data_IF_533841928211
#
_entry.id   IF_533841928211
#
_cell.length_a   1.000
_cell.length_b   1.000
_cell.length_c   1.000
_cell.angle_alpha   90.00
_cell.angle_beta   90.00
_cell.angle_gamma   90.00
#
_symmetry.space_group_name_H-M   'P 1'
#
loop_
_entity.id
_entity.type
_entity.pdbx_description
1 polymer ?
#
# COMPACT_ATOMS: atom_id res chain seq x y z
N UNK A 1 39.59 9.92 47.88
CA UNK A 1 38.05 9.89 47.63
C UNK A 1 37.92 9.56 45.93
N UNK A 2 37.64 8.62 45.60
CA UNK A 2 38.26 8.13 43.92
C UNK A 2 36.91 9.04 43.21
N UNK A 3 36.62 9.55 42.33
CA UNK A 3 35.85 10.03 41.44
C UNK A 3 35.16 9.25 40.39
N UNK A 4 34.36 8.47 40.28
CA UNK A 4 34.28 8.02 39.25
C UNK A 4 33.00 8.96 38.50
N UNK A 5 33.71 8.78 37.48
CA UNK A 5 33.24 9.26 35.98
C UNK A 5 31.91 8.09 35.53
N UNK A 6 30.83 8.29 35.38
CA UNK A 6 30.16 7.60 34.72
C UNK A 6 29.77 7.61 33.56
N UNK A 7 30.34 7.22 32.12
CA UNK A 7 30.34 7.66 31.26
C UNK A 7 29.16 7.29 30.62
N UNK A 8 27.63 7.87 29.88
CA UNK A 8 26.25 7.49 30.06
C UNK A 8 26.51 7.55 28.57
N UNK A 9 26.91 6.35 27.87
CA UNK A 9 26.46 6.25 26.19
C UNK A 9 25.08 6.44 25.82
N UNK A 10 24.28 7.42 25.51
CA UNK A 10 23.34 8.01 24.58
C UNK A 10 23.49 7.10 23.56
N UNK A 11 22.64 5.94 23.42
CA UNK A 11 22.17 5.12 22.40
C UNK A 11 21.40 6.16 21.15
N UNK A 12 21.81 7.17 20.34
CA UNK A 12 20.94 7.31 19.07
C UNK A 12 20.42 6.41 18.42
N UNK A 13 19.30 5.38 18.81
CA UNK A 13 18.24 5.29 18.30
C UNK A 13 17.74 6.10 16.51
N UNK A 14 18.45 6.25 15.72
CA UNK A 14 18.12 6.65 14.17
C UNK A 14 16.43 6.36 14.15
N UNK A 15 15.39 7.21 14.33
CA UNK A 15 14.10 6.75 14.47
C UNK A 15 14.45 7.18 12.69
N UNK A 16 14.26 6.46 11.61
CA UNK A 16 14.11 6.54 9.91
C UNK A 16 12.03 7.45 10.03
N UNK A 17 12.35 8.51 10.18
CA UNK A 17 10.88 9.07 10.05
C UNK A 17 11.00 9.23 8.62
N UNK A 18 10.61 8.47 7.98
CA UNK A 18 9.82 8.41 6.54
C UNK A 18 9.11 9.72 6.62
N UNK A 19 8.99 10.58 5.35
CA UNK A 19 8.23 11.31 5.37
C UNK A 19 6.96 10.75 4.39
N UNK A 20 5.76 10.60 5.13
CA UNK A 20 4.11 9.84 4.83
C UNK A 20 3.95 10.92 4.31
N UNK A 21 3.24 10.80 2.88
CA UNK A 21 2.55 11.42 2.28
C UNK A 21 1.06 11.22 1.93
N UNK A 22 -0.06 12.11 1.61
CA UNK A 22 -1.28 11.62 1.83
C UNK A 22 -1.79 12.31 0.50
N UNK A 23 -2.86 11.15 -0.05
CA UNK A 23 -3.49 11.68 -1.14
C UNK A 23 -4.92 11.65 -0.86
N UNK A 24 -5.59 13.18 -0.62
CA UNK A 24 -6.77 13.16 0.15
C UNK A 24 -8.30 13.41 -1.18
N UNK A 25 -8.04 13.59 -2.02
CA UNK A 25 -8.30 14.13 -3.44
C UNK A 25 -8.85 15.56 -3.36
N UNK A 26 -8.54 16.50 -2.19
CA UNK A 26 -9.16 17.82 -2.37
C UNK A 26 -8.23 18.97 -3.69
N UNK A 27 -7.57 18.01 -4.36
CA UNK A 27 -6.92 18.71 -5.77
C UNK A 27 -7.72 18.15 -6.86
N UNK A 28 -8.58 17.72 -6.85
CA UNK A 28 -10.13 17.48 -7.47
C UNK A 28 -11.46 18.61 -7.24
N UNK A 29 -11.22 19.32 -8.16
CA UNK A 29 -12.35 20.39 -8.28
C UNK A 29 -13.71 19.83 -8.48
N UNK A 30 -14.32 19.72 -7.54
CA UNK A 30 -15.56 19.37 -7.42
C UNK A 30 -16.72 20.37 -7.15
N UNK A 31 -17.88 20.48 -8.10
CA UNK A 31 -19.01 21.07 -7.58
C UNK A 31 -19.60 20.66 -5.97
N UNK A 32 -20.38 21.32 -5.73
CA UNK A 32 -21.02 21.07 -4.22
C UNK A 32 -22.21 19.64 -4.81
N UNK A 33 -21.84 18.68 -3.43
CA UNK A 33 -22.39 17.66 -3.93
C UNK A 33 -22.97 17.16 -4.91
N UNK A 34 -21.55 16.70 -5.60
CA UNK A 34 -21.46 16.45 -6.88
C UNK A 34 -20.80 15.50 -6.98
N UNK A 35 -20.08 14.73 -7.91
CA UNK A 35 -19.03 13.43 -7.78
C UNK A 35 -18.57 13.44 -9.35
N UNK A 36 -17.50 12.99 -9.86
CA UNK A 36 -16.61 13.00 -11.56
C UNK A 36 -16.39 11.05 -11.65
N UNK A 37 -17.32 10.79 -12.37
CA UNK A 37 -17.04 9.40 -12.36
C UNK A 37 -16.58 9.00 -13.95
N UNK A 38 -15.51 9.83 -14.59
CA UNK A 38 -15.05 9.92 -15.45
C UNK A 38 -15.94 10.45 -16.88
N UNK A 39 -17.45 10.90 -16.64
CA UNK A 39 -17.74 10.99 -17.96
C UNK A 39 -17.22 12.58 -18.92
N UNK A 40 -16.93 13.30 -17.65
CA UNK A 40 -16.45 14.36 -18.20
C UNK A 40 -14.94 13.79 -19.31
N UNK A 41 -14.99 13.05 -19.20
CA UNK A 41 -13.69 12.49 -20.38
C UNK A 41 -12.11 12.23 -19.07
N UNK A 42 -12.82 12.25 -17.57
CA UNK A 42 -11.55 11.97 -17.01
C UNK A 42 -10.81 10.26 -16.55
N UNK A 43 -9.89 9.68 -17.08
CA UNK A 43 -9.24 8.72 -17.67
C UNK A 43 -9.07 8.00 -16.11
N UNK A 44 -8.59 8.77 -15.35
CA UNK A 44 -7.98 8.32 -14.39
C UNK A 44 -7.55 9.06 -12.97
N UNK A 45 -7.93 8.87 -11.96
CA UNK A 45 -8.00 10.59 -10.49
C UNK A 45 -5.96 9.80 -10.47
N UNK A 46 -5.20 11.12 -10.19
CA UNK A 46 -3.77 11.20 -9.75
C UNK A 46 -3.22 12.58 -9.20
N UNK A 47 -2.84 11.78 -8.56
CA UNK A 47 -1.58 13.25 -7.61
C UNK A 47 -0.37 13.23 -8.23
N UNK A 48 0.54 12.52 -9.43
CA UNK A 48 1.33 12.25 -10.48
C UNK A 48 2.37 11.27 -9.44
N UNK A 49 1.77 10.73 -8.07
CA UNK A 49 2.69 9.83 -7.31
C UNK A 49 1.97 8.21 -7.24
N UNK A 50 0.43 8.58 -6.95
CA UNK A 50 -0.65 7.82 -7.21
C UNK A 50 -1.54 8.04 -8.68
N UNK A 51 -2.18 6.74 -8.57
CA UNK A 51 -3.25 6.52 -9.94
C UNK A 51 -4.06 5.25 -9.04
N UNK A 52 -5.41 6.17 -9.61
CA UNK A 52 -6.74 5.33 -9.23
C UNK A 52 -7.65 5.15 -10.50
N UNK A 53 -7.35 4.06 -10.99
CA UNK A 53 -8.18 3.76 -12.17
C UNK A 53 -9.72 3.86 -12.44
N UNK A 54 -9.81 4.57 -13.56
CA UNK A 54 -11.30 5.18 -13.46
C UNK A 54 -11.79 4.32 -15.24
N UNK A 55 -12.51 3.94 -15.80
CA UNK A 55 -13.37 3.36 -16.82
C UNK A 55 -14.67 4.02 -16.99
N UNK A 56 -15.25 4.87 -17.82
CA UNK A 56 -16.31 5.02 -18.46
C UNK A 56 -16.05 5.21 -19.64
N UNK A 57 -17.43 3.90 -19.98
CA UNK A 57 -17.62 3.90 -20.78
C UNK A 57 -18.94 3.51 -21.07
N UNK A 58 -20.27 3.96 -21.94
CA UNK A 58 -22.00 3.60 -22.53
C UNK A 58 -22.38 4.09 -21.34
N UNK A 59 -22.44 5.20 -20.63
CA UNK A 59 -23.11 5.46 -19.67
C UNK A 59 -22.92 4.42 -18.30
N UNK A 60 -21.44 3.91 -18.27
CA UNK A 60 -21.34 3.13 -16.79
C UNK A 60 -19.80 3.49 -16.39
N UNK A 61 -19.95 3.19 -14.68
CA UNK A 61 -18.23 3.45 -15.07
C UNK A 61 -17.86 2.46 -13.67
N UNK A 62 -16.20 1.86 -13.84
CA UNK A 62 -15.92 0.61 -13.29
C UNK A 62 -14.29 1.25 -12.63
N UNK A 63 -13.63 0.93 -11.60
CA UNK A 63 -12.92 1.60 -10.88
C UNK A 63 -13.38 2.31 -9.45
N UNK A 64 -12.73 4.15 -9.55
CA UNK A 64 -12.77 5.07 -8.54
C UNK A 64 -13.64 5.83 -9.36
N UNK A 65 -14.61 6.57 -8.62
CA UNK A 65 -15.26 7.85 -8.78
C UNK A 65 -14.73 8.82 -7.26
N UNK A 66 -14.55 10.31 -7.78
CA UNK A 66 -14.31 11.31 -6.70
C UNK A 66 -15.44 11.53 -6.65
N UNK A 67 -15.83 12.16 -5.49
CA UNK A 67 -17.07 12.44 -4.67
C UNK A 67 -17.13 13.71 -3.36
N UNK A 68 -18.30 14.43 -3.44
CA UNK A 68 -18.38 14.82 -2.00
C UNK A 68 -19.92 15.49 -1.74
N UNK A 69 -20.45 13.91 -1.98
CA UNK A 69 -21.78 14.31 -1.80
C UNK A 69 -22.23 13.82 -0.50
N UNK A 70 -22.92 13.74 0.26
CA UNK A 70 -23.22 13.66 2.12
C UNK A 70 -24.42 13.02 2.11
N UNK A 71 -25.11 12.41 1.49
CA UNK A 71 -26.56 11.98 1.33
C UNK A 71 -26.04 10.38 2.11
N UNK A 72 -27.12 10.96 3.35
CA UNK A 72 -27.05 9.40 4.28
C UNK A 72 -28.11 8.48 4.53
N UNK A 73 -29.28 8.95 3.25
CA UNK A 73 -30.75 8.67 3.97
C UNK A 73 -31.45 7.61 2.33
N UNK A 74 -30.99 8.25 1.19
CA UNK A 74 -31.46 7.58 -0.60
C UNK A 74 -30.95 5.84 -0.30
N UNK A 75 -31.43 5.33 -0.25
CA UNK A 75 -31.35 3.70 -0.25
C UNK A 75 -30.97 3.29 -1.70
N UNK A 76 -30.83 3.80 -3.01
CA UNK A 76 -30.68 3.20 -4.56
C UNK A 76 -29.32 3.39 -4.81
N UNK A 77 -29.49 3.05 -5.82
CA UNK A 77 -28.38 3.49 -6.97
C UNK A 77 -27.97 4.54 -7.40
N UNK A 78 -29.25 5.66 -7.15
CA UNK A 78 -28.39 6.55 -7.55
C UNK A 78 -28.15 7.87 -6.87
N UNK A 79 -27.56 7.18 -5.50
CA UNK A 79 -26.97 7.51 -4.66
C UNK A 79 -25.87 7.03 -4.69
N UNK A 80 -24.90 6.15 -5.11
CA UNK A 80 -23.88 5.20 -5.24
C UNK A 80 -22.42 5.60 -4.73
N UNK A 81 -22.21 6.97 -5.28
CA UNK A 81 -21.30 7.49 -4.84
C UNK A 81 -21.36 8.51 -3.50
N UNK A 82 -22.09 8.83 -2.50
CA UNK A 82 -21.87 8.76 -1.41
C UNK A 82 -21.33 7.65 -0.13
N UNK A 83 -20.78 8.64 0.62
CA UNK A 83 -19.92 7.69 1.92
C UNK A 83 -21.07 7.51 2.65
N UNK A 84 -21.23 6.23 3.35
CA UNK A 84 -21.91 6.40 4.57
C UNK A 84 -22.13 7.11 6.26
N UNK A 85 -20.86 7.80 5.66
CA UNK A 85 -20.42 8.57 7.05
C UNK A 85 -20.61 9.89 6.63
N UNK A 86 -21.74 10.38 5.78
CA UNK A 86 -21.96 11.77 5.33
C UNK A 86 -20.64 13.01 4.62
N UNK A 87 -19.26 12.31 4.94
CA UNK A 87 -18.26 12.93 4.06
C UNK A 87 -17.18 12.47 3.76
N UNK A 88 -16.03 13.23 3.21
CA UNK A 88 -14.94 12.46 3.23
C UNK A 88 -14.34 12.42 4.88
N UNK A 89 -13.29 11.75 4.99
CA UNK A 89 -12.05 11.95 6.38
C UNK A 89 -11.82 12.81 6.45
N UNK A 90 -11.83 13.87 7.13
CA UNK A 90 -11.42 15.30 7.51
C UNK A 90 -10.87 16.17 6.84
N UNK A 91 -11.86 15.83 5.50
CA UNK A 91 -11.95 16.53 3.76
C UNK A 91 -13.15 16.54 3.60
N UNK A 92 -14.06 17.21 2.45
CA UNK A 92 -15.01 16.75 1.82
C UNK A 92 -14.96 15.93 0.82
N UNK A 93 -13.60 15.86 0.00
CA UNK A 93 -13.66 14.70 -1.09
C UNK A 93 -13.22 13.24 -0.49
N UNK A 94 -13.93 12.40 -1.17
CA UNK A 94 -13.19 11.24 -0.77
C UNK A 94 -13.61 10.43 -2.25
N UNK A 95 -13.13 8.96 -2.30
CA UNK A 95 -13.03 8.12 -3.69
C UNK A 95 -13.71 6.53 -2.97
N UNK A 96 -14.91 6.47 -4.10
CA UNK A 96 -16.29 5.67 -4.48
C UNK A 96 -15.51 4.47 -5.66
N UNK A 97 -15.49 3.17 -4.37
CA UNK A 97 -14.82 2.12 -5.63
C UNK A 97 -15.96 1.18 -5.57
N UNK A 98 -15.90 0.92 -7.55
CA UNK A 98 -16.54 -0.10 -8.23
C UNK A 98 -15.99 -1.19 -9.14
N UNK A 99 -16.13 -2.18 -9.07
CA UNK A 99 -15.32 -3.28 -9.55
C UNK A 99 -13.79 -3.23 -10.55
N UNK A 100 -13.51 -3.68 -10.85
CA UNK A 100 -12.53 -3.62 -11.86
C UNK A 100 -11.46 -2.58 -11.67
N UNK A 101 -11.13 -1.95 -10.75
CA UNK A 101 -10.37 -0.80 -10.29
C UNK A 101 -8.92 -1.11 -9.67
N UNK A 102 -7.94 -0.18 -10.02
CA UNK A 102 -6.72 -0.86 -9.01
C UNK A 102 -6.59 0.93 -8.77
N UNK A 103 -5.46 1.08 -7.35
CA UNK A 103 -5.12 1.76 -6.79
C UNK A 103 -3.40 1.31 -7.23
N UNK A 104 -2.17 2.37 -8.17
CA UNK A 104 -1.06 2.24 -8.66
C UNK A 104 -0.13 3.51 -8.32
N UNK A 105 1.13 2.86 -7.98
CA UNK A 105 2.13 3.98 -7.86
C UNK A 105 3.08 4.30 -8.96
N UNK A 106 3.48 5.39 -9.34
CA UNK A 106 3.85 5.80 -10.72
C UNK A 106 5.46 5.30 -10.70
N UNK A 107 5.83 4.28 -10.14
CA UNK A 107 7.09 3.92 -9.95
C UNK A 107 7.29 2.86 -8.75
N UNK A 108 8.33 2.61 -9.01
CA UNK A 108 8.83 1.11 -8.08
C UNK A 108 9.66 1.69 -6.54
N UNK A 109 9.84 3.05 -6.86
CA UNK A 109 10.34 4.18 -5.65
C UNK A 109 8.87 4.67 -4.76
N UNK A 110 7.98 4.05 -5.17
CA UNK A 110 7.03 4.91 -4.32
C UNK A 110 6.28 3.38 -3.46
N UNK A 111 5.41 3.25 -2.60
CA UNK A 111 4.47 2.61 -1.85
C UNK A 111 3.82 2.84 -1.21
N UNK A 112 2.59 2.03 -1.39
CA UNK A 112 1.20 2.22 -0.34
C UNK A 112 1.56 1.92 0.86
N UNK A 113 1.13 2.61 1.69
CA UNK A 113 1.27 2.49 3.48
C UNK A 113 0.36 2.02 3.76
N UNK A 114 -1.56 2.43 3.37
CA UNK A 114 -2.24 2.00 3.77
C UNK A 114 -3.52 3.24 3.15
N UNK A 115 -4.73 3.11 3.74
CA UNK A 115 -5.74 4.00 3.54
C UNK A 115 -6.95 3.90 4.39
N UNK A 116 -8.10 4.90 4.29
CA UNK A 116 -9.23 4.50 5.13
C UNK A 116 -10.36 4.28 4.44
N UNK A 117 -11.04 3.26 5.11
CA UNK A 117 -12.05 2.41 4.21
C UNK A 117 -13.43 2.74 4.84
N UNK A 118 -14.87 2.77 4.50
CA UNK A 118 -15.54 2.89 4.71
C UNK A 118 -17.00 2.56 3.73
N UNK A 119 -18.65 2.19 4.54
CA UNK A 119 -18.83 1.87 3.17
C UNK A 119 -19.28 3.06 2.41
N UNK A 120 -19.96 2.52 1.50
CA UNK A 120 -20.95 3.48 1.02
C UNK A 120 -22.66 3.59 1.27
N UNK A 121 -23.42 4.57 1.06
CA UNK A 121 -24.24 4.82 1.53
C UNK A 121 -25.62 3.96 1.18
N UNK A 122 -25.58 3.70 -0.29
CA UNK A 122 -26.35 2.61 -0.84
C UNK A 122 -25.80 1.06 -0.74
N UNK A 123 -24.58 0.84 -0.59
CA UNK A 123 -24.51 -0.71 -0.26
C UNK A 123 -24.94 -1.06 1.95
N UNK A 124 -24.28 0.10 2.63
CA UNK A 124 -25.14 0.16 3.82
C UNK A 124 -26.48 -0.40 3.87
N UNK A 125 -26.85 1.13 3.10
CA UNK A 125 -28.58 0.91 3.65
C UNK A 125 -29.19 -0.13 2.56
N UNK A 126 -28.84 -0.87 1.66
CA UNK A 126 -29.14 -2.05 0.92
C UNK A 126 -29.07 -3.17 2.22
N UNK A 127 -28.00 -3.24 2.75
CA UNK A 127 -27.37 -4.41 3.86
C UNK A 127 -28.50 -4.33 5.55
N UNK A 128 -28.89 -3.03 5.67
CA UNK A 128 -29.68 -2.72 6.59
C UNK A 128 -31.15 -2.89 6.53
N UNK A 129 -31.72 -2.51 5.20
CA UNK A 129 -33.01 -2.27 5.42
C UNK A 129 -33.54 -3.25 4.48
N UNK A 130 -32.58 -3.99 3.24
CA UNK A 130 -32.87 -5.29 2.19
C UNK A 130 -33.59 -3.98 0.86
N UNK A 131 -33.73 -4.80 0.16
CA UNK A 131 -34.30 -4.03 -1.57
C UNK A 131 -34.76 -4.88 -2.44
N UNK A 132 -35.36 -4.48 -3.63
CA UNK A 132 -35.72 -5.60 -4.35
C UNK A 132 -34.58 -6.59 -5.27
N UNK A 133 -33.24 -6.31 -4.44
CA UNK A 133 -31.78 -7.61 -4.98
C UNK A 133 -31.88 -7.96 -3.94
N UNK A 134 -31.44 -7.02 -3.00
CA UNK A 134 -30.65 -7.25 -1.62
C UNK A 134 -31.25 -7.98 -0.43
N UNK A 135 -30.64 -8.75 0.13
CA UNK A 135 -31.63 -9.27 1.81
C UNK A 135 -31.10 -8.20 2.90
N UNK A 136 -32.50 -7.91 3.63
CA UNK A 136 -31.23 -7.50 4.59
C UNK A 136 -31.03 -8.08 5.51
N UNK A 137 -29.25 -7.67 6.11
CA UNK A 137 -29.34 -8.84 7.04
C UNK A 137 -29.26 -9.42 7.79
N UNK A 138 -29.36 -10.02 8.68
CA UNK A 138 -29.87 -10.41 10.13
C UNK A 138 -30.95 -11.27 9.84
N UNK A 139 -31.99 -10.78 8.31
CA UNK A 139 -32.87 -11.96 7.83
C UNK A 139 -32.55 -13.34 8.11
N UNK A 140 -33.44 -14.22 8.40
CA UNK A 140 -33.81 -15.67 7.75
C UNK A 140 -34.11 -15.71 6.28
N UNK A 141 -34.75 -14.79 5.75
CA UNK A 141 -34.95 -14.90 4.10
C UNK A 141 -34.13 -13.93 3.33
N UNK A 142 -33.88 -14.82 2.02
CA UNK A 142 -33.30 -13.58 1.08
C UNK A 142 -34.75 -12.62 0.70
N UNK A 143 -34.00 -11.60 -0.19
CA UNK A 143 -34.76 -10.64 -1.47
C UNK A 143 -36.18 -11.08 -1.27
N UNK A 144 -36.42 -12.07 -1.90
CA UNK A 144 -37.77 -13.34 -2.53
C UNK A 144 -38.75 -13.91 -1.58
N UNK A 145 -38.24 -13.46 -0.19
CA UNK A 145 -39.05 -13.65 0.90
C UNK A 145 -39.11 -15.34 1.13
N UNK A 146 -38.24 -16.25 0.75
CA UNK A 146 -37.68 -17.33 0.82
C UNK A 146 -36.66 -17.60 1.69
N UNK A 147 -36.13 -18.69 2.95
CA UNK A 147 -35.43 -19.24 3.53
C UNK A 147 -33.72 -19.15 2.65
N UNK A 148 -33.20 -18.35 2.96
CA UNK A 148 -31.50 -18.51 1.78
C UNK A 148 -30.46 -19.12 2.55
N UNK A 149 -30.94 -19.99 3.89
CA UNK A 149 -30.08 -21.03 4.29
C UNK A 149 -28.89 -19.78 5.06
N UNK A 150 -28.65 -18.64 5.55
CA UNK A 150 -27.93 -18.11 6.17
C UNK A 150 -27.52 -18.02 7.63
N UNK A 151 -29.41 -18.35 7.72
CA UNK A 151 -30.26 -18.36 9.03
C UNK A 151 -29.83 -17.07 9.94
N UNK A 152 -29.48 -15.93 9.01
CA UNK A 152 -29.12 -14.41 9.39
C UNK A 152 -27.86 -14.44 9.72
N UNK A 153 -26.72 -15.43 9.71
CA UNK A 153 -25.61 -14.58 9.71
C UNK A 153 -24.81 -14.31 8.55
N UNK A 154 -25.15 -13.61 7.85
CA UNK A 154 -24.91 -12.53 6.64
C UNK A 154 -23.41 -11.80 7.08
N UNK A 155 -22.54 -11.91 6.43
CA UNK A 155 -21.38 -11.04 6.25
C UNK A 155 -21.48 -10.15 4.42
N UNK A 156 -20.41 -8.90 4.59
CA UNK A 156 -19.98 -8.34 3.30
C UNK A 156 -18.71 -7.93 3.59
N UNK A 157 -17.75 -8.11 2.82
CA UNK A 157 -16.19 -7.87 2.94
C UNK A 157 -15.78 -7.57 1.40
N UNK A 158 -14.41 -7.22 2.00
CA UNK A 158 -13.24 -6.69 0.42
C UNK A 158 -12.20 -7.54 0.79
N UNK A 159 -11.76 -8.53 -0.19
CA UNK A 159 -10.26 -8.70 -0.04
C UNK A 159 -9.39 -7.63 -0.80
N UNK A 160 -8.43 -6.95 0.25
CA UNK A 160 -7.42 -5.93 -0.12
C UNK A 160 -6.18 -6.65 -0.79
N UNK A 161 -6.13 -6.81 -1.83
CA UNK A 161 -5.22 -7.48 -2.50
C UNK A 161 -3.67 -6.36 -3.15
N UNK A 162 -3.12 -7.36 -1.86
CA UNK A 162 -1.63 -5.91 -2.21
C UNK A 162 -0.79 -6.95 -3.69
N UNK A 163 0.11 -5.78 -3.96
CA UNK A 163 0.60 -6.37 -5.03
C UNK A 163 2.31 -6.10 -5.13
N UNK A 164 3.25 -6.53 -5.67
CA UNK A 164 4.65 -5.46 -6.36
C UNK A 164 4.66 -4.74 -7.24
N UNK A 165 5.63 -3.91 -7.68
CA UNK A 165 5.99 -3.37 -8.78
C UNK A 165 6.05 -4.31 -10.21
N UNK A 166 6.18 -5.51 -9.90
CA UNK A 166 6.44 -6.48 -10.53
C UNK A 166 4.86 -7.15 -11.30
N UNK A 167 3.32 -6.45 -10.53
CA UNK A 167 2.20 -7.13 -10.50
C UNK A 167 1.85 -8.30 -9.91
N UNK A 168 3.01 -8.96 -9.12
CA UNK A 168 2.77 -10.26 -8.44
C UNK A 168 2.32 -10.09 -7.11
N UNK A 169 1.05 -10.46 -6.77
CA UNK A 169 0.25 -10.54 -5.56
C UNK A 169 1.30 -11.44 -4.46
N UNK A 170 1.24 -10.48 -3.50
CA UNK A 170 2.28 -10.72 -2.40
C UNK A 170 1.43 -11.32 -1.25
N UNK A 171 0.55 -10.72 -0.78
CA UNK A 171 -0.74 -10.66 0.42
C UNK A 171 -1.81 -10.28 0.24
N UNK A 172 -2.69 -10.46 1.03
CA UNK A 172 -3.83 -9.47 1.13
C UNK A 172 -4.56 -10.02 2.46
N UNK A 173 -5.76 -9.07 2.47
CA UNK A 173 -6.21 -8.36 3.96
C UNK A 173 -7.74 -8.23 3.74
N UNK A 174 -8.48 -8.95 4.38
CA UNK A 174 -10.22 -9.19 4.69
C UNK A 174 -10.16 -8.10 6.00
N UNK A 175 -10.86 -7.11 4.94
CA UNK A 175 -12.11 -6.72 5.71
C UNK A 175 -13.70 -6.00 5.80
N UNK A 176 -14.03 -6.41 6.65
CA UNK A 176 -15.15 -6.28 6.99
C UNK A 176 -16.64 -5.18 7.23
N UNK A 177 -17.01 -5.45 5.49
CA UNK A 177 -17.79 -3.90 5.79
C UNK A 177 -19.01 -4.01 6.91
N UNK A 178 -19.60 -5.40 6.91
CA UNK A 178 -20.48 -5.69 7.63
C UNK A 178 -20.73 -7.01 8.26
N UNK A 179 -20.80 -7.28 9.75
CA UNK A 179 -20.88 -8.57 9.96
C UNK A 179 -22.06 -9.08 11.16
N UNK A 180 -22.92 -10.37 10.90
CA UNK A 180 -23.95 -10.59 11.37
C UNK A 180 -23.97 -12.15 12.03
N UNK A 181 -22.30 -12.32 11.85
CA UNK A 181 -22.31 -13.88 12.69
C UNK A 181 -21.71 -14.08 13.87
N UNK A 182 -22.22 -12.78 14.75
CA UNK A 182 -22.02 -13.21 16.22
C UNK A 182 -22.97 -13.43 16.83
N UNK A 183 -22.79 -14.77 17.42
CA UNK A 183 -23.34 -14.94 18.74
C UNK A 183 -23.97 -14.87 19.85
N UNK A 184 -23.71 -13.10 19.92
CA UNK A 184 -24.23 -12.06 20.44
C UNK A 184 -24.29 -11.16 19.13
N UNK A 185 -25.91 -11.24 19.13
CA UNK A 185 -26.51 -10.06 18.11
C UNK A 185 -25.96 -8.79 18.18
N UNK A 186 -25.72 -8.31 19.50
CA UNK A 186 -25.45 -6.65 20.08
C UNK A 186 -23.96 -6.77 19.76
N UNK A 187 -23.03 -7.35 19.27
CA UNK A 187 -21.74 -7.08 18.34
C UNK A 187 -21.90 -6.82 16.67
N UNK A 188 -23.33 -7.79 16.53
CA UNK A 188 -23.71 -7.34 14.50
C UNK A 188 -23.17 -5.76 14.37
N UNK A 189 -22.58 -5.73 13.46
CA UNK A 189 -22.28 -4.26 12.61
C UNK A 189 -22.27 -4.47 10.99
N UNK A 190 -22.64 -2.87 10.74
CA UNK A 190 -22.30 -2.32 9.67
C UNK A 190 -21.32 -1.17 9.94
N UNK A 191 -20.40 -1.35 9.18
CA UNK A 191 -19.57 -0.56 9.25
C UNK A 191 -19.70 1.33 8.86
N UNK A 192 -20.10 2.34 9.75
CA UNK A 192 -20.14 3.28 9.84
C UNK A 192 -19.67 4.65 10.19
N UNK A 193 -18.27 4.08 10.25
CA UNK A 193 -16.87 4.89 10.58
C UNK A 193 -15.96 4.89 9.65
N UNK A 194 -14.61 5.71 9.47
CA UNK A 194 -13.53 5.44 8.43
C UNK A 194 -12.60 4.96 9.72
N UNK A 195 -12.03 3.45 8.59
CA UNK A 195 -11.41 2.66 9.54
C UNK A 195 -10.38 2.54 8.79
N UNK A 196 -8.70 2.41 9.46
CA UNK A 196 -7.67 2.42 8.89
C UNK A 196 -7.32 1.10 8.39
N UNK A 197 -6.77 0.70 6.81
CA UNK A 197 -6.06 -0.32 6.50
C UNK A 197 -4.54 -0.22 6.11
N UNK A 198 -3.61 -0.92 7.10
CA UNK A 198 -2.13 -0.53 7.47
C UNK A 198 -1.56 -1.69 6.05
N UNK A 199 -0.89 -1.74 5.72
CA UNK A 199 0.27 -2.49 4.67
C UNK A 199 1.77 -1.98 5.63
N UNK A 200 1.61 -2.03 6.31
CA UNK A 200 3.10 -1.76 7.03
C UNK A 200 3.22 -3.04 7.36
N UNK A 201 2.48 -4.01 7.90
CA UNK A 201 2.56 -5.46 8.22
C UNK A 201 3.40 -6.11 7.21
N UNK A 202 2.76 -5.92 5.88
CA UNK A 202 3.26 -7.32 5.25
C UNK A 202 4.84 -7.46 4.38
N UNK A 203 5.68 -6.19 5.03
CA UNK A 203 7.26 -6.78 5.03
C UNK A 203 7.82 -6.48 3.59
N UNK A 204 6.63 -5.92 2.75
CA UNK A 204 7.02 -5.85 1.24
C UNK A 204 6.41 -4.47 0.90
N UNK A 205 7.26 -4.08 -0.61
CA UNK A 205 6.66 -2.35 -0.79
C UNK A 205 5.17 -3.17 -1.87
N UNK A 206 4.32 -2.44 -1.07
CA UNK A 206 3.40 -2.16 -1.81
C UNK A 206 3.03 -1.20 -3.17
N UNK A 207 3.12 -1.88 -4.23
CA UNK A 207 2.63 -1.01 -5.48
C UNK A 207 1.51 -1.30 -5.98
N UNK A 208 0.42 -1.79 -5.51
CA UNK A 208 -0.66 -2.04 -6.23
C UNK A 208 -1.25 -2.46 -5.65
N UNK A 209 -2.53 -1.96 -5.23
CA UNK A 209 -3.79 -2.69 -4.39
C UNK A 209 -5.06 -2.65 -5.30
N UNK A 210 -5.69 -3.95 -5.63
CA UNK A 210 -6.68 -4.35 -5.82
C UNK A 210 -7.68 -4.69 -5.08
N UNK A 211 -8.65 -4.89 -5.73
CA UNK A 211 -10.11 -5.41 -4.89
C UNK A 211 -11.03 -6.10 -4.98
N UNK A 212 -11.92 -7.64 -4.00
CA UNK A 212 -12.26 -8.47 -4.61
C UNK A 212 -13.19 -8.39 -3.79
N UNK A 213 -14.76 -8.12 -3.79
CA UNK A 213 -16.19 -8.52 -3.01
C UNK A 213 -16.40 -10.00 -2.74
N UNK A 214 -17.35 -9.77 -1.34
CA UNK A 214 -17.47 -11.58 -0.96
C UNK A 214 -18.56 -10.89 -0.12
N UNK A 215 -19.92 -11.78 -0.31
CA UNK A 215 -20.85 -11.91 0.34
C UNK A 215 -21.68 -13.21 0.71
N UNK A 216 -22.10 -12.75 1.95
CA UNK A 216 -23.37 -13.99 2.18
C UNK A 216 -24.63 -14.30 1.42
N UNK A 217 -25.16 -12.81 1.25
CA UNK A 217 -26.14 -12.54 -0.03
C UNK A 217 -25.70 -12.45 -1.26
N UNK A 218 -26.31 -14.00 -1.64
CA UNK A 218 -26.01 -14.30 -3.49
C UNK A 218 -27.38 -15.16 -3.92
N UNK A 219 -27.11 -14.62 -5.29
CA UNK A 219 -28.69 -15.16 -6.21
C UNK A 219 -28.03 -15.98 -7.54
N UNK A 220 -29.16 -15.78 -8.35
CA UNK A 220 -28.61 -16.75 -9.64
C UNK A 220 -27.75 -15.60 -10.61
N UNK A 221 -27.35 -14.38 -9.91
CA UNK A 221 -26.38 -13.82 -10.92
C UNK A 221 -25.20 -13.29 -10.40
N UNK A 222 -25.13 -13.78 -9.10
CA UNK A 222 -24.39 -13.85 -8.24
C UNK A 222 -24.55 -12.95 -6.79
N UNK A 223 -23.33 -11.73 -6.45
CA UNK A 223 -23.33 -10.92 -5.40
C UNK A 223 -24.96 -10.08 -5.40
N UNK A 224 -25.96 -10.11 -4.77
CA UNK A 224 -27.14 -8.96 -4.60
C UNK A 224 -26.50 -7.57 -3.93
N UNK A 225 -25.47 -8.07 -3.04
CA UNK A 225 -25.00 -6.91 -2.43
C UNK A 225 -24.79 -5.38 -2.87
N UNK A 226 -24.56 -4.89 -2.87
CA UNK A 226 -23.95 -3.52 -3.67
C UNK A 226 -22.76 -3.52 -3.42
N UNK A 227 -21.73 -3.63 -4.69
CA UNK A 227 -20.27 -3.82 -4.46
C UNK A 227 -19.53 -2.46 -4.83
N UNK A 228 -19.96 -2.05 -3.63
CA UNK A 228 -19.39 -0.59 -3.43
C UNK A 228 -18.81 -0.30 -2.25
N UNK A 229 -17.84 0.59 -1.76
CA UNK A 229 -16.96 1.16 -0.63
C UNK A 229 -16.73 2.53 -0.92
N UNK A 230 -16.33 3.24 -0.41
CA UNK A 230 -15.75 4.55 -0.04
C UNK A 230 -14.01 4.23 0.66
N UNK A 231 -13.13 5.17 -0.17
CA UNK A 231 -11.70 5.18 0.78
C UNK A 231 -11.29 6.70 0.74
N UNK A 232 -10.60 6.95 1.62
CA UNK A 232 -10.10 8.30 1.95
C UNK A 232 -8.52 8.41 2.49
N UNK A 233 -8.24 9.17 2.54
CA UNK A 233 -6.46 9.51 2.80
C UNK A 233 -5.87 8.47 2.34
N UNK A 234 -5.41 8.04 1.25
CA UNK A 234 -4.36 7.19 0.92
C UNK A 234 -2.64 7.62 1.29
N UNK A 235 -2.12 6.46 2.21
CA UNK A 235 -0.91 6.85 2.74
C UNK A 235 0.27 6.44 1.70
N UNK A 236 0.92 7.09 1.54
CA UNK A 236 1.88 6.61 0.86
C UNK A 236 3.73 7.32 1.06
N UNK A 237 4.55 6.31 0.28
CA UNK A 237 6.15 7.11 0.88
C UNK A 237 6.52 6.64 -0.04
N UNK A 238 7.47 7.62 -0.54
CA UNK A 238 8.64 6.61 -0.89
C UNK A 238 9.53 5.54 -0.49
N UNK A 239 9.46 4.63 -0.92
CA UNK A 239 10.41 3.66 -0.41
C UNK A 239 11.95 3.97 -0.12
N UNK A 240 12.16 4.35 1.02
CA UNK A 240 13.45 4.38 1.66
C UNK A 240 13.96 3.33 1.72
N UNK A 241 14.56 2.37 1.09
CA UNK A 241 15.31 1.94 1.04
C UNK A 241 16.33 1.56 0.19
N UNK A 242 17.80 2.02 0.44
CA UNK A 242 18.42 1.15 -0.59
C UNK A 242 18.40 0.14 -0.47
N UNK A 243 17.53 -0.72 -1.42
CA UNK A 243 18.10 -1.74 -2.17
C UNK A 243 18.78 -1.45 -3.41
N UNK A 244 19.98 -1.26 -2.19
CA UNK A 244 22.05 -1.03 -3.21
C UNK A 244 21.66 -2.71 -3.80
N UNK A 245 20.93 -2.82 -5.25
CA UNK A 245 20.93 -3.49 -6.20
C UNK A 245 22.22 -4.48 -5.91
N UNK A 246 21.97 -5.51 -5.16
CA UNK A 246 23.72 -5.83 -5.29
C UNK A 246 24.29 -6.81 -6.49
N UNK A 247 25.59 -5.38 -6.71
CA UNK A 247 26.13 -6.59 -7.93
C UNK A 247 26.08 -7.73 -7.53
N UNK A 248 25.71 -8.79 -8.59
CA UNK A 248 25.27 -10.48 -8.39
C UNK A 248 26.64 -11.22 -8.16
N UNK A 249 27.91 -10.89 -9.46
CA UNK A 249 28.81 -11.43 -9.68
C UNK A 249 30.41 -11.09 -9.45
N UNK A 250 30.34 -10.18 -7.80
CA UNK A 250 31.52 -9.80 -7.73
C UNK A 250 32.77 -10.37 -6.84
N UNK A 251 33.46 -10.83 -7.05
CA UNK A 251 34.55 -11.59 -6.55
C UNK A 251 35.56 -11.07 -5.84
N UNK A 252 35.75 -10.84 -4.25
CA UNK A 252 37.40 -10.08 -3.60
C UNK A 252 37.85 -11.24 -2.93
N UNK A 253 39.11 -11.38 -3.52
CA UNK A 253 39.99 -12.39 -3.10
C UNK A 253 41.96 -11.94 -3.00
N UNK A 254 42.44 -11.82 -2.15
CA UNK A 254 42.04 -13.17 -0.94
C UNK A 254 41.62 -12.11 0.42
N UNK A 255 40.76 -12.67 1.12
CA UNK A 255 40.07 -12.04 2.46
C UNK A 255 40.37 -12.95 3.80
N UNK A 256 41.19 -13.02 4.72
CA UNK A 256 42.26 -11.96 4.81
C UNK A 256 43.31 -11.23 4.06
N UNK A 257 43.62 -10.49 3.56
CA UNK A 257 44.56 -9.62 2.40
C UNK A 257 45.99 -9.92 3.14
N UNK A 258 47.10 -10.26 2.30
CA UNK A 258 48.26 -9.40 2.85
C UNK A 258 49.00 -8.44 2.00
N UNK A 259 49.52 -8.86 0.84
CA UNK A 259 50.32 -7.53 -0.20
C UNK A 259 49.03 -7.14 -1.47
N UNK A 260 48.08 -8.17 -1.75
CA UNK A 260 47.25 -7.67 -2.97
C UNK A 260 45.97 -8.07 -2.52
N UNK A 261 45.41 -7.49 -3.03
CA UNK A 261 43.35 -7.52 -2.75
C UNK A 261 43.05 -7.82 -4.69
N UNK A 262 42.56 -8.84 -5.03
CA UNK A 262 41.99 -8.76 -6.13
C UNK A 262 40.20 -8.91 -6.62
N UNK A 263 39.73 -7.81 -7.43
CA UNK A 263 38.09 -7.61 -7.58
C UNK A 263 38.33 -8.15 -8.93
N UNK A 264 37.18 -9.23 -8.93
CA UNK A 264 36.64 -9.69 -10.51
C UNK A 264 35.40 -9.38 -10.42
N UNK A 265 34.96 -9.00 -10.91
CA UNK A 265 33.18 -9.01 -11.76
C UNK A 265 32.78 -7.49 -12.53
N UNK A 266 31.90 -6.83 -12.48
CA UNK A 266 31.02 -6.01 -12.72
C UNK A 266 31.71 -4.68 -13.10
N UNK A 267 31.37 -4.08 -14.23
CA UNK A 267 32.31 -2.28 -14.27
C UNK A 267 31.68 -1.85 -13.10
N UNK A 268 32.60 -0.53 -12.52
CA UNK A 268 32.43 0.57 -11.80
C UNK A 268 33.31 1.09 -10.54
N UNK A 269 32.97 1.99 -10.39
CA UNK A 269 34.13 2.38 -8.94
C UNK A 269 34.33 1.96 -7.83
N UNK A 270 35.83 1.53 -7.55
CA UNK A 270 35.99 0.41 -6.43
C UNK A 270 36.40 1.87 -5.48
N UNK A 271 36.02 1.52 -4.14
CA UNK A 271 36.19 2.59 -2.78
C UNK A 271 36.46 1.93 -1.90
N UNK A 272 38.34 2.17 -1.53
CA UNK A 272 38.48 1.32 -0.29
C UNK A 272 38.06 2.33 1.37
N UNK A 273 37.42 2.24 2.18
CA UNK A 273 37.46 2.68 3.28
C UNK A 273 38.07 2.28 4.79
N UNK A 274 38.56 3.08 5.18
CA UNK A 274 38.90 2.92 6.51
C UNK A 274 37.41 2.39 7.78
N UNK A 275 37.56 1.84 8.95
CA UNK A 275 36.49 1.58 9.59
C UNK A 275 36.03 3.04 10.51
N UNK A 276 36.55 4.10 9.79
CA UNK A 276 35.77 5.56 10.15
C UNK A 276 35.04 6.22 8.99
N UNK A 277 34.92 5.37 7.94
CA UNK A 277 34.23 5.99 6.45
C UNK A 277 35.43 6.44 5.63
N UNK A 278 36.89 6.94 6.11
CA UNK A 278 37.63 7.39 5.16
C UNK A 278 37.96 6.66 4.13
N UNK A 279 38.50 7.27 2.57
CA UNK A 279 38.74 6.82 1.64
C UNK A 279 40.00 6.70 1.65
N UNK A 280 39.95 5.56 1.65
CA UNK A 280 41.49 5.31 1.25
C UNK A 280 42.27 5.37 -0.16
N UNK A 281 41.72 4.86 -1.23
CA UNK A 281 41.90 4.36 -2.55
C UNK A 281 39.99 4.32 -3.19
N UNK A 282 40.60 5.22 -4.32
CA UNK A 282 38.90 4.94 -5.47
C UNK A 282 39.79 5.05 -6.26
N UNK A 283 39.04 4.42 -7.53
CA UNK A 283 39.51 4.34 -8.97
C UNK A 283 38.60 3.50 -10.01
N UNK A 284 38.86 3.52 -11.21
CA UNK A 284 37.69 2.79 -12.46
C UNK A 284 38.19 1.30 -12.03
N UNK A 285 37.08 0.66 -12.44
CA UNK A 285 36.97 -1.00 -12.41
C UNK A 285 36.07 -1.36 -13.48
N UNK A 286 36.52 -2.02 -14.86
CA UNK A 286 36.20 -2.62 -15.67
C UNK A 286 35.75 -3.60 -15.97
N UNK A 287 36.54 -4.95 -15.21
CA UNK A 287 36.01 -6.26 -14.82
C UNK A 287 36.94 -6.94 -13.64
N UNK A 288 38.14 -6.58 -14.26
CA UNK A 288 39.40 -6.96 -13.28
C UNK A 288 40.17 -6.08 -12.37
N UNK A 289 40.31 -5.78 -10.95
CA UNK A 289 41.25 -5.18 -10.54
C UNK A 289 42.48 -5.38 -9.51
N UNK A 290 43.50 -5.20 -9.53
CA UNK A 290 44.07 -5.37 -8.44
C UNK A 290 44.83 -4.45 -7.11
N UNK A 291 44.32 -4.21 -5.85
CA UNK A 291 44.74 -2.99 -5.28
C UNK A 291 46.16 -3.65 -4.14
N UNK A 292 46.65 -2.80 -4.62
CA UNK A 292 48.19 -2.89 -3.20
C UNK A 292 47.69 -2.34 -1.97
N UNK A 293 47.56 -3.66 -0.94
CA UNK A 293 47.45 -3.07 0.37
C UNK A 293 48.50 -3.56 1.16
N UNK A 294 49.90 -3.19 0.14
CA UNK A 294 51.32 -3.80 1.74
C UNK A 294 51.79 -2.54 2.91
N UNK A 295 51.07 -1.31 1.92
CA UNK A 295 50.69 -0.17 3.12
C UNK A 295 49.72 0.40 4.28
N UNK A 296 48.54 -0.71 4.15
CA UNK A 296 47.91 -0.94 4.76
C UNK A 296 48.02 -1.12 6.39
N UNK A 297 47.73 -1.14 7.45
CA UNK A 297 47.69 -1.34 8.47
C UNK A 297 47.26 -2.82 8.83
N UNK A 298 47.28 -3.86 10.00
CA UNK A 298 46.75 -4.61 10.30
C UNK A 298 45.15 -3.67 10.78
N UNK A 299 44.08 -4.86 10.27
CA UNK A 299 42.76 -3.88 10.95
C UNK A 299 41.78 -4.33 9.63
N UNK A 300 40.17 -3.34 10.08
CA UNK A 300 39.30 -4.04 8.42
C UNK A 300 38.92 -2.80 8.01
N UNK A 301 38.61 -3.11 6.50
CA UNK A 301 38.66 -2.38 5.93
C UNK A 301 37.22 -2.64 5.11
N UNK A 302 36.64 -1.80 4.32
CA UNK A 302 35.44 -1.82 3.41
C UNK A 302 35.82 -1.57 2.10
N UNK A 303 35.70 -2.52 1.72
CA UNK A 303 35.30 -2.23 -0.65
C UNK A 303 34.24 -2.34 -0.65
N UNK A 304 33.75 -1.02 -1.50
CA UNK A 304 32.58 -0.78 -2.05
C UNK A 304 33.17 -0.44 -3.80
N UNK A 305 32.16 -1.51 -4.56
CA UNK A 305 32.24 -1.48 -5.73
C UNK A 305 30.38 -0.59 -6.64
N UNK A 306 30.53 0.44 -6.89
CA UNK A 306 29.56 1.05 -7.20
C UNK A 306 29.32 0.96 -8.70
N UNK A 307 28.27 0.88 -8.79
CA UNK A 307 27.92 1.38 -11.05
C UNK A 307 26.59 2.28 -10.75
N UNK A 308 25.73 2.26 -11.96
CA UNK A 308 24.68 2.61 -12.32
C UNK A 308 23.50 1.50 -11.91
N UNK A 309 23.99 0.41 -12.12
CA UNK A 309 23.17 -0.37 -11.74
C UNK A 309 22.80 -1.04 -10.00
N UNK A 310 23.81 -0.70 -9.53
CA UNK A 310 23.70 -1.05 -7.75
C UNK A 310 25.34 -0.90 -7.28
N UNK A 311 25.37 -1.24 -6.19
CA UNK A 311 26.57 -1.61 -5.20
C UNK A 311 27.00 -2.83 -4.82
N UNK A 312 28.29 -3.19 -4.50
CA UNK A 312 28.51 -4.42 -3.51
C UNK A 312 29.79 -4.07 -2.78
N UNK A 313 29.17 -4.38 -1.29
CA UNK A 313 30.37 -3.73 -0.26
C UNK A 313 30.83 -5.33 0.55
N UNK A 314 32.33 -5.13 0.82
CA UNK A 314 32.79 -6.56 1.39
C UNK A 314 33.54 -5.67 2.23
N UNK A 315 33.68 -6.32 3.73
CA UNK A 315 34.53 -6.13 4.47
C UNK A 315 35.97 -6.99 4.32
N UNK A 316 36.79 -6.77 4.59
CA UNK A 316 38.50 -6.99 4.36
C UNK A 316 38.84 -7.17 5.18
N UNK A 317 40.04 -8.11 5.32
CA UNK A 317 40.66 -8.67 6.82
C UNK A 317 42.04 -7.98 6.68
N UNK A 318 42.88 -6.95 7.27
CA UNK A 318 44.40 -6.56 7.17
C UNK A 318 45.22 -7.52 8.18
#
# INVERSE_FOLDING_TARGET
>A
MKKIYVLTTALFFGVNSKAQLVFDFENVVLGTETYDNGSGGTANFTNDQLTLSNNYSGGFWTGFTISNTTDVITASFTNESSSYTGAGRNSDNYAVYYSDGEISTANDQLQVEGFYITNTTYAALSMLNGDSFAKQFGSLNGADGNPDGTNGEDFFKVWIIAEDYTGAVKDSVEFYLADYRFLDNSQDYIVNDWNYIDFAAFGFSTARVSFRFESSDNGAWGMNTPSYFAIDDIQYSYVVGLAEKQLANVKVFPNPVNEKLTVQGEYGTITLKDMNGRIINSFEHNSYSTIDCSDLNAGVYFLELRNDQGSYIQKIIK
#
